data_IF_432165274498
#
_entry.id   IF_432165274498
#
_cell.length_a   1.000
_cell.length_b   1.000
_cell.length_c   1.000
_cell.angle_alpha   90.00
_cell.angle_beta   90.00
_cell.angle_gamma   90.00
#
_symmetry.space_group_name_H-M   'P 1'
#
loop_
_entity.id
_entity.type
_entity.pdbx_description
1 polymer ?
#
# COMPACT_ATOMS: atom_id res chain seq x y z
N UNK A 1 -10.71 5.17 6.25
CA UNK A 1 -9.44 4.01 6.76
C UNK A 1 -8.98 3.94 5.59
N UNK A 2 -7.23 4.85 5.52
CA UNK A 2 -6.44 4.57 4.38
C UNK A 2 -5.44 3.30 4.93
N UNK A 3 -5.05 2.39 3.65
CA UNK A 3 -4.42 1.03 3.87
C UNK A 3 -3.01 1.73 3.69
N UNK A 4 -1.81 0.93 3.81
CA UNK A 4 -0.56 1.28 3.43
C UNK A 4 0.20 0.58 3.30
N UNK A 5 0.54 -0.38 2.24
CA UNK A 5 1.49 -1.27 1.84
C UNK A 5 3.21 -1.19 1.85
N UNK A 6 4.08 -1.70 2.69
CA UNK A 6 5.16 -1.78 3.11
C UNK A 6 5.83 -2.49 1.50
N UNK A 7 6.81 -1.61 0.84
CA UNK A 7 7.18 -2.83 -0.20
C UNK A 7 9.01 -2.65 0.31
N UNK A 8 9.03 -4.27 -0.21
CA UNK A 8 10.28 -4.54 0.11
C UNK A 8 10.91 -5.11 -1.43
N UNK A 9 11.58 -3.83 -1.89
CA UNK A 9 11.53 -3.92 -3.30
C UNK A 9 10.53 -4.23 -4.06
N UNK A 10 9.64 -5.24 -5.19
CA UNK A 10 8.75 -5.25 -5.80
C UNK A 10 7.45 -5.72 -4.55
N UNK A 11 7.88 -6.52 -3.30
CA UNK A 11 7.31 -7.70 -2.94
C UNK A 11 6.29 -6.54 -1.33
N UNK A 12 5.23 -7.13 -1.27
CA UNK A 12 4.61 -6.56 -0.38
C UNK A 12 5.03 -7.13 0.98
N UNK A 13 5.93 -6.40 2.10
CA UNK A 13 6.09 -7.02 3.73
C UNK A 13 5.43 -6.62 5.00
N UNK A 14 4.65 -5.81 4.49
CA UNK A 14 3.37 -5.20 5.76
C UNK A 14 2.64 -4.41 4.73
N UNK A 15 1.07 -4.54 5.67
CA UNK A 15 0.27 -3.56 5.71
C UNK A 15 -0.14 -3.05 7.06
N UNK A 16 0.10 -1.85 6.83
CA UNK A 16 -0.95 -0.97 7.86
C UNK A 16 -2.19 -0.08 7.82
N UNK A 17 -2.78 0.08 8.56
CA UNK A 17 -4.13 1.51 8.75
C UNK A 17 -3.58 2.23 9.19
N UNK A 18 -3.97 3.32 8.80
CA UNK A 18 -3.97 4.84 8.87
C UNK A 18 -5.22 5.46 9.02
N UNK A 19 -5.66 6.37 9.59
CA UNK A 19 -6.76 7.15 9.92
C UNK A 19 -6.82 8.36 8.52
N UNK A 20 -7.93 8.38 7.73
CA UNK A 20 -8.03 9.69 6.77
C UNK A 20 -7.22 10.75 7.60
N UNK A 21 -7.54 10.92 8.52
CA UNK A 21 -7.43 12.25 9.51
C UNK A 21 -6.24 12.75 9.15
N UNK A 22 -5.41 11.22 9.68
CA UNK A 22 -3.71 11.64 9.88
C UNK A 22 -3.04 11.86 7.83
N UNK A 23 -4.10 11.46 7.47
CA UNK A 23 -3.65 11.61 5.80
C UNK A 23 -4.39 12.64 5.22
N UNK A 24 -4.64 13.47 5.55
CA UNK A 24 -4.99 15.08 5.54
C UNK A 24 -6.17 14.96 4.75
N UNK A 25 -7.18 14.20 5.41
CA UNK A 25 -8.84 14.02 5.40
C UNK A 25 -9.13 13.87 3.99
N UNK A 26 -8.08 13.79 2.77
CA UNK A 26 -8.25 13.61 1.35
C UNK A 26 -8.46 12.09 0.89
N UNK A 27 -8.87 11.88 -0.33
CA UNK A 27 -8.86 10.60 -1.32
C UNK A 27 -7.33 10.75 -2.16
N UNK A 28 -6.88 9.77 -2.19
CA UNK A 28 -6.15 9.31 -3.22
C UNK A 28 -6.10 10.13 -4.73
N UNK A 29 -5.20 10.62 -5.04
CA UNK A 29 -3.54 10.20 -4.61
C UNK A 29 -3.06 11.34 -3.59
N UNK A 30 -3.83 12.58 -3.34
CA UNK A 30 -3.71 13.47 -2.65
C UNK A 30 -3.22 13.43 -0.66
N UNK A 31 -4.00 12.14 -0.60
CA UNK A 31 -3.40 11.38 0.80
C UNK A 31 -2.68 10.54 0.48
N UNK A 32 -1.70 9.80 -0.01
CA UNK A 32 -0.59 9.36 0.07
C UNK A 32 0.18 9.74 0.32
N UNK A 33 0.79 11.22 -0.18
CA UNK A 33 1.73 11.67 0.34
C UNK A 33 1.75 12.46 1.73
N UNK A 34 0.54 12.45 2.47
CA UNK A 34 0.51 12.72 3.57
C UNK A 34 0.60 11.72 4.81
N UNK A 35 0.08 10.61 4.34
CA UNK A 35 0.04 9.14 4.99
C UNK A 35 1.53 9.00 4.82
N UNK A 36 2.51 9.22 3.79
CA UNK A 36 3.77 8.80 4.23
C UNK A 36 5.15 9.48 5.04
N UNK A 37 4.61 10.49 4.92
CA UNK A 37 4.95 11.46 5.84
C UNK A 37 4.65 10.84 7.42
N UNK A 38 3.38 10.50 7.70
CA UNK A 38 2.53 10.55 8.93
C UNK A 38 3.41 9.07 9.40
N UNK A 39 3.39 8.14 8.10
CA UNK A 39 3.92 6.41 8.37
C UNK A 39 5.41 7.08 9.42
N UNK A 40 6.23 7.65 7.93
CA UNK A 40 7.73 8.36 8.21
C UNK A 40 7.97 8.86 9.90
N UNK A 41 7.07 9.58 10.07
CA UNK A 41 6.55 10.06 11.23
C UNK A 41 7.13 9.62 12.61
N UNK A 42 6.19 7.95 12.50
CA UNK A 42 6.35 7.18 13.38
C UNK A 42 7.59 6.26 13.31
N UNK A 43 8.24 6.68 12.42
CA UNK A 43 9.60 5.99 12.70
C UNK A 43 10.02 4.81 11.74
N UNK A 44 8.49 4.46 11.08
CA UNK A 44 8.55 3.56 9.78
C UNK A 44 9.42 3.79 8.91
N UNK A 45 10.26 3.82 9.00
CA UNK A 45 11.21 3.94 6.93
C UNK A 45 11.01 2.72 6.16
N UNK A 46 10.76 2.88 5.28
CA UNK A 46 10.67 2.08 4.04
C UNK A 46 9.30 2.49 2.73
N UNK A 47 9.47 1.92 2.11
CA UNK A 47 8.62 2.52 0.78
C UNK A 47 7.69 1.98 1.12
N UNK A 48 6.46 3.12 1.18
CA UNK A 48 4.77 3.09 1.80
C UNK A 48 3.89 3.41 0.59
N UNK A 49 2.92 2.23 0.28
CA UNK A 49 2.22 2.95 -1.65
C UNK A 49 0.68 2.71 -0.53
N UNK A 50 0.24 3.55 -0.51
CA UNK A 50 -1.40 3.47 -0.43
C UNK A 50 -1.86 1.77 -1.68
N UNK A 51 -2.74 1.96 -0.62
CA UNK A 51 -3.68 0.49 -1.06
C UNK A 51 -5.03 0.75 -1.28
N UNK A 52 -5.89 0.00 -2.04
CA UNK A 52 -7.12 -0.23 -1.69
C UNK A 52 -8.41 -1.18 -1.23
N UNK A 53 -8.97 -0.76 -0.24
CA UNK A 53 -9.38 -1.84 0.08
C UNK A 53 -10.59 -2.11 -0.68
N UNK A 54 -11.30 -1.00 -1.01
CA UNK A 54 -12.52 -1.27 -2.44
C UNK A 54 -12.10 -1.70 -3.78
N UNK A 55 -10.98 -1.65 -4.05
CA UNK A 55 -9.87 -2.01 -5.12
C UNK A 55 -10.64 -0.98 -5.78
N UNK A 56 -10.59 0.65 -5.63
CA UNK A 56 -11.02 1.56 -6.23
C UNK A 56 -9.76 2.34 -7.05
N UNK A 57 -8.87 2.52 -6.40
CA UNK A 57 -7.15 2.25 -7.13
C UNK A 57 -6.30 1.25 -7.44
N UNK A 58 -5.19 1.12 -8.11
CA UNK A 58 -3.89 0.22 -8.00
C UNK A 58 -4.98 -1.32 -7.74
N UNK A 59 -6.02 -1.41 -8.54
CA UNK A 59 -6.65 -2.79 -8.89
C UNK A 59 -7.15 -3.17 -7.72
N UNK A 60 -6.08 -3.44 -6.46
CA UNK A 60 -6.81 -4.44 -5.16
C UNK A 60 -6.01 -3.69 -4.24
N UNK A 61 -6.70 -4.57 -2.83
CA UNK A 61 -6.18 -4.24 -1.77
C UNK A 61 -4.61 -5.06 -2.07
N UNK A 62 -3.53 -4.51 -1.51
CA UNK A 62 -2.56 -5.22 -1.35
C UNK A 62 -2.27 -6.30 0.05
N UNK A 63 -1.93 -7.20 0.05
CA UNK A 63 -1.59 -8.14 1.01
C UNK A 63 -0.20 -8.67 1.39
N UNK A 64 0.52 -9.48 2.01
CA UNK A 64 1.94 -9.54 2.55
C UNK A 64 1.76 -10.74 1.37
N UNK A 65 3.48 -10.21 0.67
CA UNK A 65 3.56 -10.99 -0.51
C UNK A 65 3.14 -10.85 -1.97
N UNK A 66 1.93 -9.66 -1.86
CA UNK A 66 1.98 -9.19 -3.44
C UNK A 66 2.93 -8.62 -3.76
N UNK A 67 2.81 -9.05 -5.45
CA UNK A 67 4.10 -7.97 -5.92
C UNK A 67 3.26 -6.36 -6.56
N UNK A 68 4.00 -5.26 -6.61
CA UNK A 68 3.81 -3.81 -7.25
C UNK A 68 4.31 -4.00 -7.95
N UNK A 69 3.36 -3.69 -9.15
CA UNK A 69 3.54 -3.60 -10.57
C UNK A 69 4.13 -2.16 -10.92
N UNK A 70 4.87 -1.58 -10.60
CA UNK A 70 5.29 0.00 -11.03
C UNK A 70 4.76 0.33 -12.40
N UNK A 71 4.77 -0.46 -13.57
CA UNK A 71 4.56 0.14 -14.75
C UNK A 71 3.27 -0.08 -14.81
N UNK A 72 2.52 -0.43 -13.89
CA UNK A 72 0.64 -0.63 -14.33
C UNK A 72 0.14 -0.28 -13.31
N UNK A 73 0.79 0.55 -12.07
CA UNK A 73 0.85 1.03 -11.16
C UNK A 73 -0.45 0.42 -10.22
N UNK A 74 -0.39 -0.89 -10.26
CA UNK A 74 -1.17 -2.19 -9.31
C UNK A 74 -0.88 -2.93 -8.77
N UNK A 75 -1.49 -3.50 -7.55
CA UNK A 75 -0.61 -4.58 -6.69
C UNK A 75 -1.15 -5.94 -7.57
N UNK A 76 -0.54 -6.50 -7.62
CA UNK A 76 -0.62 -8.69 -8.02
C UNK A 76 -0.64 -9.33 -7.23
N UNK A 77 -1.18 -10.36 -7.04
CA UNK A 77 -1.02 -12.02 -6.35
C UNK A 77 0.27 -12.27 -6.82
N UNK A 78 1.21 -12.79 -6.08
CA UNK A 78 2.12 -13.33 -7.04
C UNK A 78 1.70 -14.97 -7.16
N UNK A 79 2.12 -15.12 -8.20
CA UNK A 79 1.97 -16.52 -8.98
C UNK A 79 2.50 -17.22 -7.58
N UNK A 80 1.36 -17.99 -7.23
CA UNK A 80 1.75 -19.16 -6.15
C UNK A 80 1.79 -20.18 -7.22
N UNK A 81 2.54 -21.18 -7.63
CA UNK A 81 2.75 -22.03 -8.07
C UNK A 81 2.04 -23.05 -7.04
N UNK A 82 0.79 -23.54 -6.82
CA UNK A 82 -0.02 -24.57 -6.05
C UNK A 82 0.96 -25.87 -6.35
N UNK A 83 2.16 -26.01 -4.99
CA UNK A 83 2.28 -27.56 -5.29
C UNK A 83 1.10 -28.32 -4.68
N UNK A 84 1.25 -29.08 -5.30
CA UNK A 84 -0.24 -30.30 -5.37
C UNK A 84 0.10 -30.77 -4.12
#
# INVERSE_FOLDING_TARGET
MAHFALLNGDTVAQVIVVSNDDCGGGNFPESEAAGQAFIASLGLAGEWKQTSYNANFRGKYAGIGDIYDAVNDVFVSPATEVAE
#
